data_IF_804475378893
#
_entry.id   IF_804475378893
#
_cell.length_a   1.000
_cell.length_b   1.000
_cell.length_c   1.000
_cell.angle_alpha   90.00
_cell.angle_beta   90.00
_cell.angle_gamma   90.00
#
_symmetry.space_group_name_H-M   'P 1'
#
loop_
_entity.id
_entity.type
_entity.pdbx_description
1 polymer ?
#
# COMPACT_ATOMS: atom_id res chain seq x y z
N UNK A 1 -16.85 -12.40 32.41
CA UNK A 1 -15.92 -10.95 32.47
C UNK A 1 -14.63 -11.81 31.48
N UNK A 2 -14.08 -12.88 31.74
CA UNK A 2 -13.20 -13.18 31.06
C UNK A 2 -13.68 -13.97 29.20
N UNK A 3 -14.52 -13.97 29.21
CA UNK A 3 -15.12 -13.87 27.34
C UNK A 3 -14.95 -12.98 27.04
N UNK A 4 -15.27 -11.79 27.51
CA UNK A 4 -14.86 -10.43 26.92
C UNK A 4 -13.37 -9.92 26.56
N UNK A 5 -12.66 -10.34 27.56
CA UNK A 5 -11.10 -9.87 27.05
C UNK A 5 -10.56 -11.01 26.31
N UNK A 6 -10.86 -12.30 26.80
CA UNK A 6 -10.38 -13.37 25.37
C UNK A 6 -10.63 -12.42 24.03
N UNK A 7 -12.34 -11.99 23.72
CA UNK A 7 -12.55 -11.38 22.62
C UNK A 7 -11.86 -10.20 22.04
N UNK A 8 -11.56 -9.37 22.88
CA UNK A 8 -10.45 -8.21 22.89
C UNK A 8 -9.56 -8.59 22.60
N UNK A 9 -8.62 -9.65 23.37
CA UNK A 9 -7.63 -10.06 22.79
C UNK A 9 -7.15 -10.76 21.38
N UNK A 10 -8.07 -11.45 21.31
CA UNK A 10 -7.94 -12.23 19.75
C UNK A 10 -8.90 -11.10 18.64
N UNK A 11 -9.71 -9.99 18.71
CA UNK A 11 -9.80 -9.07 17.77
C UNK A 11 -8.82 -7.94 17.71
N UNK A 12 -7.83 -7.64 18.51
CA UNK A 12 -7.11 -6.58 18.96
C UNK A 12 -6.33 -5.43 17.73
N UNK A 13 -5.88 -6.52 17.05
CA UNK A 13 -5.70 -5.74 15.83
C UNK A 13 -6.64 -4.91 15.02
N UNK A 14 -7.77 -5.58 15.00
CA UNK A 14 -9.08 -4.80 14.08
C UNK A 14 -9.06 -3.88 14.78
N UNK A 15 -10.03 -4.17 16.20
CA UNK A 15 -9.89 -2.42 16.91
C UNK A 15 -9.04 -1.39 16.82
N UNK A 16 -7.61 -1.85 16.66
CA UNK A 16 -6.54 -0.76 16.74
C UNK A 16 -6.96 -0.18 15.58
N UNK A 17 -7.39 -0.57 14.60
CA UNK A 17 -7.93 0.15 12.76
C UNK A 17 -8.72 1.09 13.27
N UNK A 18 -9.64 0.91 14.03
CA UNK A 18 -11.43 2.06 14.30
C UNK A 18 -10.83 2.72 15.00
N UNK A 19 -11.11 4.02 14.04
CA UNK A 19 -11.01 5.86 14.12
C UNK A 19 -11.22 6.04 16.04
N UNK A 20 -12.24 5.54 16.51
CA UNK A 20 -12.64 5.82 17.49
C UNK A 20 -12.33 5.24 18.83
N UNK A 21 -11.64 4.08 18.93
CA UNK A 21 -11.21 3.53 19.48
C UNK A 21 -9.69 3.00 19.54
N UNK A 22 -9.12 2.51 18.43
CA UNK A 22 -8.05 2.24 17.98
C UNK A 22 -6.36 2.74 18.48
N UNK A 23 -6.84 4.58 19.22
CA UNK A 23 -6.01 4.97 19.65
C UNK A 23 -5.52 4.29 21.44
N UNK A 24 -7.05 4.06 22.00
CA UNK A 24 -6.68 3.82 23.49
C UNK A 24 -6.41 2.09 23.66
N UNK A 25 -6.73 1.35 22.28
CA UNK A 25 -6.39 -0.21 22.43
C UNK A 25 -4.70 -0.25 22.10
N UNK A 26 -4.31 0.63 20.93
CA UNK A 26 -2.75 0.79 21.47
C UNK A 26 -2.31 1.49 22.56
N UNK A 27 -2.87 2.49 23.14
CA UNK A 27 -2.32 2.73 24.81
C UNK A 27 -2.12 1.61 25.56
N UNK A 28 -3.25 1.33 25.78
CA UNK A 28 -3.73 -0.01 26.63
C UNK A 28 -2.58 -1.03 26.38
N UNK A 29 -2.44 -1.73 25.32
CA UNK A 29 -1.54 -2.69 25.20
C UNK A 29 -0.02 -2.45 25.02
N UNK A 30 0.47 -1.68 24.53
CA UNK A 30 1.79 -1.05 24.76
C UNK A 30 1.96 -0.61 26.12
N UNK A 31 1.07 0.09 27.23
CA UNK A 31 1.77 -0.42 28.70
C UNK A 31 2.05 -1.67 28.92
N UNK A 32 1.00 -2.74 28.59
CA UNK A 32 1.27 -4.47 28.59
C UNK A 32 2.50 -4.82 28.22
N UNK A 33 3.35 -4.03 27.08
CA UNK A 33 4.35 -4.45 26.30
C UNK A 33 4.34 -5.31 25.13
N UNK A 34 3.03 -5.57 24.67
CA UNK A 34 2.41 -6.28 23.69
C UNK A 34 2.25 -5.67 22.54
N UNK A 35 3.20 -5.84 21.51
CA UNK A 35 2.84 -5.14 20.03
C UNK A 35 1.50 -5.16 19.27
N UNK A 36 0.67 -4.25 19.28
CA UNK A 36 -0.56 -4.06 18.78
C UNK A 36 -0.10 -3.83 17.38
N UNK A 37 0.03 -5.10 16.13
CA UNK A 37 -0.12 -4.82 15.21
C UNK A 37 -1.66 -4.74 13.70
N UNK A 38 -1.75 -3.01 13.65
CA UNK A 38 -2.93 -2.58 12.72
C UNK A 38 -3.06 -3.57 11.91
N UNK A 39 -4.08 -4.28 11.62
CA UNK A 39 -4.70 -5.36 10.36
C UNK A 39 -5.44 -4.23 9.49
N UNK A 40 -4.97 -3.82 8.32
CA UNK A 40 -5.78 -2.92 7.78
C UNK A 40 -6.39 -4.34 6.28
N UNK A 41 -7.55 -3.88 5.65
CA UNK A 41 -8.10 -4.50 4.42
C UNK A 41 -7.37 -4.31 3.54
N UNK A 42 -6.29 -4.38 2.98
CA UNK A 42 -5.83 -4.27 1.55
C UNK A 42 -6.58 -4.06 0.50
N UNK A 43 -7.40 -5.44 0.65
CA UNK A 43 -8.38 -5.54 -0.35
C UNK A 43 -9.44 -4.13 -0.77
N UNK A 44 -9.29 -3.50 0.19
CA UNK A 44 -9.74 -2.49 -0.20
C UNK A 44 -9.30 -1.14 -1.00
N UNK A 45 -8.28 -1.04 -1.30
CA UNK A 45 -7.38 -0.25 -2.39
C UNK A 45 -7.69 -1.11 -4.00
N UNK A 46 -7.90 0.16 -4.48
CA UNK A 46 -8.11 -0.28 -6.14
C UNK A 46 -6.94 0.95 -6.61
N UNK A 47 -6.19 0.32 -7.38
CA UNK A 47 -5.16 1.06 -8.17
C UNK A 47 -5.68 0.65 -9.90
N UNK A 48 -5.79 1.97 -10.56
CA UNK A 48 -5.71 2.23 -11.87
C UNK A 48 -4.78 3.05 -12.13
N UNK A 49 -3.97 2.18 -13.31
CA UNK A 49 -2.97 2.84 -14.26
C UNK A 49 -3.90 4.13 -14.79
N UNK A 50 -3.30 5.10 -15.19
CA UNK A 50 -3.71 5.78 -15.85
C UNK A 50 -2.77 6.36 -17.19
N UNK A 51 -1.62 5.87 -17.59
CA UNK A 51 -1.01 5.60 -18.40
C UNK A 51 0.45 5.56 -18.18
N UNK A 52 1.62 5.76 -19.28
CA UNK A 52 2.66 5.87 -19.42
C UNK A 52 3.43 6.20 -20.05
N UNK A 53 4.38 7.05 -20.28
CA UNK A 53 5.15 8.21 -20.71
C UNK A 53 6.58 7.61 -20.70
N UNK A 54 7.33 7.47 -21.98
CA UNK A 54 8.91 7.19 -21.98
C UNK A 54 9.19 7.96 -22.54
N UNK A 55 10.68 8.73 -21.65
CA UNK A 55 11.22 9.45 -21.93
C UNK A 55 12.39 8.95 -22.95
N UNK A 56 12.88 10.04 -24.28
CA UNK A 56 13.74 9.89 -24.68
C UNK A 56 15.63 9.96 -24.61
N UNK A 57 15.66 10.38 -22.91
CA UNK A 57 16.78 10.81 -22.24
C UNK A 57 17.75 9.30 -21.81
N UNK A 58 18.82 9.69 -21.80
CA UNK A 58 19.74 8.17 -21.76
C UNK A 58 19.54 8.37 -20.18
N UNK A 59 19.72 7.59 -19.19
CA UNK A 59 19.20 6.33 -19.17
C UNK A 59 17.62 6.31 -19.99
N UNK A 60 16.97 5.34 -20.48
CA UNK A 60 15.46 6.09 -20.55
C UNK A 60 14.85 5.84 -19.16
N UNK A 61 14.11 6.62 -19.20
CA UNK A 61 13.10 6.72 -18.06
C UNK A 61 11.85 6.39 -18.40
N UNK A 62 11.00 5.61 -17.49
CA UNK A 62 9.54 5.49 -17.46
C UNK A 62 9.31 6.08 -16.56
N UNK A 63 7.79 7.04 -16.85
CA UNK A 63 7.31 7.27 -15.78
C UNK A 63 5.73 6.91 -16.14
N UNK A 64 5.05 5.91 -14.83
CA UNK A 64 4.10 5.97 -14.64
C UNK A 64 2.99 7.21 -13.91
N UNK A 65 1.47 6.87 -14.77
CA UNK A 65 0.46 7.40 -13.36
C UNK A 65 -0.19 6.68 -13.11
N UNK A 66 -0.47 6.60 -12.08
CA UNK A 66 -1.56 5.46 -11.03
C UNK A 66 -2.56 6.87 -10.36
N UNK A 67 -3.78 6.40 -10.08
CA UNK A 67 -4.32 6.55 -9.40
C UNK A 67 -5.21 6.00 -8.29
N UNK A 68 -5.06 5.81 -7.21
CA UNK A 68 -5.18 4.88 -5.58
C UNK A 68 -6.79 5.30 -5.08
N UNK A 69 -7.41 4.61 -4.75
CA UNK A 69 -8.97 4.93 -4.18
C UNK A 69 -8.67 3.85 -2.97
N UNK A 70 -8.90 4.34 -2.23
CA UNK A 70 -9.84 3.51 -0.84
C UNK A 70 -11.52 3.30 -1.27
N UNK A 71 -11.25 2.00 -1.31
CA UNK A 71 -13.02 1.47 -1.62
C UNK A 71 -13.58 0.93 -0.48
N UNK A 72 -13.16 0.86 0.82
CA UNK A 72 -13.37 0.93 2.53
C UNK A 72 -14.52 1.52 2.73
N UNK A 73 -14.89 1.09 4.09
CA UNK A 73 -15.45 2.32 4.76
C UNK A 73 -14.87 2.93 5.66
N UNK A 74 -13.66 2.80 5.96
CA UNK A 74 -12.14 3.57 7.41
C UNK A 74 -11.61 4.10 6.40
N UNK A 75 -10.73 5.14 7.19
CA UNK A 75 -9.45 5.60 6.84
C UNK A 75 -8.22 4.25 6.44
N UNK A 76 -7.29 4.08 5.49
CA UNK A 76 -6.83 3.64 5.36
C UNK A 76 -5.39 4.05 5.25
N UNK A 77 -4.01 3.98 5.98
CA UNK A 77 -2.79 4.21 5.67
C UNK A 77 -2.23 4.31 4.00
N UNK A 78 -1.60 5.32 3.62
CA UNK A 78 -1.15 5.65 2.10
C UNK A 78 -0.24 4.47 1.87
N UNK A 79 -0.78 3.36 1.19
CA UNK A 79 0.35 2.32 0.80
C UNK A 79 1.29 2.41 -0.40
N UNK A 80 2.17 1.13 0.34
CA UNK A 80 3.14 0.92 -0.74
C UNK A 80 2.72 0.60 -2.61
N UNK A 81 3.48 1.43 -3.26
CA UNK A 81 2.73 1.00 -4.97
C UNK A 81 4.20 -0.28 -4.96
N UNK A 82 3.67 -1.25 -5.51
CA UNK A 82 4.33 -1.87 -6.19
C UNK A 82 4.50 -2.11 -7.73
N UNK A 83 5.25 -1.81 -8.42
CA UNK A 83 4.99 -1.80 -10.04
C UNK A 83 6.21 -2.71 -10.21
N UNK A 84 5.50 -3.94 -11.19
CA UNK A 84 5.92 -5.49 -11.54
C UNK A 84 6.24 -5.15 -12.69
N UNK A 85 7.18 -5.02 -13.33
CA UNK A 85 8.08 -5.33 -14.32
C UNK A 85 7.75 -6.38 -15.36
N UNK A 86 7.30 -6.80 -16.49
CA UNK A 86 6.52 -7.95 -17.09
C UNK A 86 7.47 -7.86 -18.55
N UNK A 87 7.61 -9.37 -19.10
CA UNK A 87 8.47 -9.36 -20.49
C UNK A 87 6.91 -9.91 -21.45
N UNK A 88 7.02 -9.97 -22.48
CA UNK A 88 6.01 -10.84 -23.53
C UNK A 88 5.32 -11.64 -23.29
N UNK A 89 5.57 -12.46 -21.89
CA UNK A 89 4.83 -13.90 -22.27
C UNK A 89 3.81 -13.36 -20.64
N UNK A 90 3.90 -12.57 -20.24
CA UNK A 90 3.82 -11.71 -18.60
C UNK A 90 4.89 -12.48 -17.42
N UNK A 91 5.64 -13.00 -17.81
CA UNK A 91 6.82 -13.19 -16.89
C UNK A 91 7.10 -12.14 -15.59
N UNK A 92 7.20 -12.22 -14.43
CA UNK A 92 7.92 -10.89 -14.02
C UNK A 92 9.26 -10.97 -14.14
N UNK A 93 10.23 -9.87 -14.60
CA UNK A 93 11.16 -9.58 -14.71
C UNK A 93 12.03 -8.74 -13.93
N UNK A 94 11.35 -7.58 -12.76
CA UNK A 94 11.52 -6.91 -11.80
C UNK A 94 10.23 -6.67 -10.90
N UNK A 95 10.40 -6.31 -9.86
CA UNK A 95 9.54 -5.75 -8.96
C UNK A 95 9.93 -4.64 -8.05
N UNK A 96 9.15 -3.90 -7.74
CA UNK A 96 9.68 -2.31 -6.67
C UNK A 96 8.67 -2.24 -5.63
N UNK A 97 8.92 -1.65 -5.05
CA UNK A 97 7.84 -1.16 -3.90
C UNK A 97 8.47 -0.18 -3.38
N UNK A 98 7.33 0.85 -4.07
CA UNK A 98 7.98 2.64 -3.62
C UNK A 98 6.51 3.33 -2.96
N UNK A 99 7.32 3.68 -1.23
CA UNK A 99 6.56 4.40 -0.51
C UNK A 99 6.19 5.67 -1.12
N UNK A 100 5.15 6.04 -0.37
CA UNK A 100 4.39 7.37 -0.54
C UNK A 100 5.16 8.48 -1.07
N UNK A 101 6.38 8.49 -0.32
CA UNK A 101 7.06 9.78 -0.43
C UNK A 101 7.60 10.03 -1.88
N UNK A 102 7.62 8.77 -2.69
CA UNK A 102 8.55 8.67 -3.28
C UNK A 102 6.88 9.10 -4.87
N UNK A 103 6.12 9.14 -4.65
CA UNK A 103 5.11 8.76 -5.91
C UNK A 103 4.02 9.87 -5.72
N UNK A 104 3.50 10.35 -4.47
CA UNK A 104 3.18 11.97 -4.17
C UNK A 104 3.94 12.77 -3.93
N UNK A 105 3.41 14.39 -4.79
CA UNK A 105 3.77 15.38 -4.57
C UNK A 105 2.96 16.66 -4.03
N UNK A 106 3.13 17.04 -3.00
CA UNK A 106 4.30 16.96 -1.94
C UNK A 106 4.24 15.88 -1.43
N UNK A 107 5.28 15.10 -1.06
CA UNK A 107 5.63 14.28 0.21
C UNK A 107 4.14 14.34 1.27
N UNK A 108 3.50 12.93 1.77
CA UNK A 108 3.11 13.31 2.39
C UNK A 108 3.51 12.80 4.11
N UNK A 109 3.10 13.44 5.25
CA UNK A 109 3.68 13.16 6.34
C UNK A 109 3.34 11.64 6.76
N UNK A 110 4.28 10.51 7.92
CA UNK A 110 4.42 9.52 8.05
C UNK A 110 2.94 9.10 8.68
N UNK A 111 2.37 9.83 9.23
CA UNK A 111 0.74 9.58 9.87
C UNK A 111 -0.65 9.91 8.47
N UNK A 112 -0.46 9.96 7.44
CA UNK A 112 -1.06 10.81 6.21
C UNK A 112 -2.00 9.24 6.07
N UNK A 113 -3.12 9.24 6.12
CA UNK A 113 -4.40 8.52 5.99
C UNK A 113 -5.15 8.80 4.30
N UNK A 114 -5.35 7.75 3.82
CA UNK A 114 -6.92 7.96 2.66
C UNK A 114 -7.90 7.94 3.04
N UNK A 115 -8.80 8.48 3.15
CA UNK A 115 -10.44 8.73 3.48
C UNK A 115 -11.10 7.70 3.21
N UNK A 116 -12.08 6.81 3.55
CA UNK A 116 -13.13 6.44 2.76
C UNK A 116 -13.50 7.05 1.67
N UNK A 117 -13.61 6.32 0.74
CA UNK A 117 -13.96 7.17 -0.23
C UNK A 117 -12.93 7.63 -1.19
N UNK A 118 -12.05 8.14 -0.91
CA UNK A 118 -10.85 9.34 -0.98
C UNK A 118 -10.17 8.49 -2.17
N UNK A 119 -9.34 9.47 -2.79
CA UNK A 119 -8.62 9.15 -3.82
C UNK A 119 -7.42 9.80 -4.15
N UNK A 120 -6.43 9.31 -4.58
CA UNK A 120 -4.88 9.81 -4.35
C UNK A 120 -4.05 9.67 -6.12
N UNK A 121 -3.76 10.81 -7.07
CA UNK A 121 -2.88 10.18 -7.78
C UNK A 121 -1.60 10.39 -7.37
N UNK A 122 -0.74 8.78 -7.77
CA UNK A 122 0.19 8.70 -7.52
C UNK A 122 1.44 8.77 -9.22
N UNK A 123 2.57 9.12 -9.31
CA UNK A 123 3.33 9.18 -9.84
C UNK A 123 4.59 8.53 -9.45
N UNK A 124 5.08 7.46 -10.56
CA UNK A 124 6.43 6.77 -10.26
C UNK A 124 7.30 7.06 -11.81
N UNK A 125 8.49 6.89 -11.40
CA UNK A 125 9.53 7.18 -12.22
C UNK A 125 10.78 6.23 -12.01
N UNK A 126 10.90 5.39 -13.01
CA UNK A 126 12.48 4.22 -13.04
C UNK A 126 12.52 4.21 -14.37
N UNK A 127 13.81 3.60 -13.77
CA UNK A 127 14.79 3.47 -15.59
C UNK A 127 14.47 2.26 -15.63
N UNK A 128 14.08 2.24 -17.21
CA UNK A 128 13.41 0.78 -18.01
C UNK A 128 14.98 0.33 -17.94
N UNK A 129 14.45 -1.22 -17.60
CA UNK A 129 15.70 -2.00 -17.47
C UNK A 129 15.90 -2.78 -19.12
N UNK A 130 15.45 -2.29 -19.81
CA UNK A 130 15.56 -2.67 -21.17
C UNK A 130 14.45 -3.27 -22.11
N UNK A 131 14.62 -3.44 -23.47
CA UNK A 131 14.24 -4.15 -24.06
C UNK A 131 12.91 -5.09 -23.82
N UNK A 132 13.10 -5.66 -22.74
CA UNK A 132 12.64 -7.22 -22.67
C UNK A 132 11.60 -6.88 -21.76
N UNK A 133 11.46 -5.56 -21.02
CA UNK A 133 10.15 -4.70 -20.45
C UNK A 133 9.26 -4.39 -20.99
N UNK A 134 8.33 -5.33 -21.44
CA UNK A 134 7.20 -4.85 -22.60
C UNK A 134 6.24 -4.47 -21.50
N UNK A 135 5.61 -4.70 -20.43
CA UNK A 135 4.52 -4.48 -19.42
C UNK A 135 4.77 -4.34 -18.00
N UNK A 136 4.12 -3.72 -17.60
CA UNK A 136 3.97 -3.44 -16.01
C UNK A 136 2.77 -3.57 -15.37
N UNK A 137 2.35 -3.63 -14.14
CA UNK A 137 1.80 -3.84 -13.34
C UNK A 137 1.44 -3.01 -12.01
N UNK A 138 0.43 -2.16 -11.90
CA UNK A 138 0.54 -1.98 -10.09
C UNK A 138 -0.15 -1.94 -9.39
N UNK A 139 0.14 -2.67 -7.71
CA UNK A 139 -0.56 -2.89 -7.03
C UNK A 139 -0.73 -2.23 -5.69
N UNK A 140 -1.81 -2.20 -5.37
CA UNK A 140 -1.34 -1.47 -3.53
C UNK A 140 -1.52 -2.20 -2.40
N UNK A 141 -0.43 -1.69 -2.06
CA UNK A 141 0.20 -2.98 -0.78
C UNK A 141 0.58 -2.36 0.81
N UNK A 142 0.13 -3.14 1.39
CA UNK A 142 0.83 -2.50 3.17
C UNK A 142 2.05 -3.55 3.62
N UNK A 143 2.66 -3.04 4.73
CA UNK A 143 3.70 -3.75 5.27
C UNK A 143 2.97 -4.08 6.44
N UNK A 144 2.78 -5.41 7.06
CA UNK A 144 2.07 -6.70 7.85
C UNK A 144 3.48 -7.34 8.86
N UNK A 145 4.22 -6.49 9.85
CA UNK A 145 5.40 -6.64 10.12
C UNK A 145 6.44 -6.65 9.30
N UNK A 146 6.94 -7.83 9.26
CA UNK A 146 8.40 -8.07 7.79
C UNK A 146 7.66 -8.81 6.35
N UNK A 147 6.13 -8.38 6.70
CA UNK A 147 5.64 -9.06 5.36
C UNK A 147 5.37 -7.90 4.82
N UNK A 148 5.16 -7.62 3.31
CA UNK A 148 3.96 -7.08 2.32
C UNK A 148 3.06 -7.99 2.09
N UNK A 149 1.60 -7.31 1.99
CA UNK A 149 0.65 -8.06 1.44
C UNK A 149 0.07 -7.22 0.65
N UNK A 150 -0.36 -7.22 -0.93
CA UNK A 150 -1.22 -6.68 -1.85
C UNK A 150 -2.75 -7.12 -1.89
N UNK A 151 -3.35 -5.86 -2.77
CA UNK A 151 -4.35 -5.79 -3.00
C UNK A 151 -4.98 -7.08 -3.92
N UNK A 152 -4.54 -7.71 -5.04
CA UNK A 152 -4.69 -8.17 -5.90
C UNK A 152 -3.77 -9.69 -5.76
N UNK A 153 -2.87 -9.56 -4.86
CA UNK A 153 -1.92 -11.07 -4.67
C UNK A 153 -0.95 -11.30 -5.57
N UNK A 154 0.49 -11.05 -6.07
CA UNK A 154 0.98 -11.48 -7.02
C UNK A 154 1.20 -12.84 -6.31
N UNK A 155 0.84 -14.15 -6.91
CA UNK A 155 0.96 -15.23 -6.83
C UNK A 155 3.09 -15.44 -7.05
#
# INVERSE_FOLDING_TARGET
MLLAGQLINQYRGTLATLPSIGPTVRTFYGVLGIPVVPRWDVRAYEAHQLGATVSGSTPRQITVRASIANRGRWPLPLPLLRVTLQDRYGRTIAARDVPPHDYLSPAPTASAMLPAGGRVDAIVTFVNPGPQAIGFEIDACLREGDSVVCAHGTH
#
